data_IF_792940014631
#
_entry.id   IF_792940014631
#
_cell.length_a   1.000
_cell.length_b   1.000
_cell.length_c   1.000
_cell.angle_alpha   90.00
_cell.angle_beta   90.00
_cell.angle_gamma   90.00
#
_symmetry.space_group_name_H-M   'P 1'
#
loop_
_entity.id
_entity.type
_entity.pdbx_description
1 polymer ?
#
# COMPACT_ATOMS: atom_id res chain seq x y z
N UNK A 1 16.65 -13.26 -6.06
CA UNK A 1 16.60 -11.65 -5.18
C UNK A 1 15.07 -11.66 -4.41
N UNK A 2 14.22 -11.70 -4.95
CA UNK A 2 12.91 -11.79 -4.24
C UNK A 2 12.20 -12.35 -3.17
N UNK A 3 12.65 -13.94 -3.65
CA UNK A 3 12.38 -15.12 -2.82
C UNK A 3 13.59 -15.06 -1.45
N UNK A 4 14.70 -14.59 -1.32
CA UNK A 4 15.54 -14.44 -0.76
C UNK A 4 15.38 -13.41 -0.04
N UNK A 5 14.22 -11.97 -0.16
CA UNK A 5 13.95 -10.82 0.46
C UNK A 5 12.92 -11.55 1.30
N UNK A 6 11.72 -11.88 0.43
CA UNK A 6 10.66 -12.81 1.44
C UNK A 6 11.18 -13.58 2.43
N UNK A 7 11.95 -14.50 1.76
CA UNK A 7 12.76 -15.19 3.69
C UNK A 7 13.10 -14.58 4.60
N UNK A 8 14.30 -13.16 4.24
CA UNK A 8 14.73 -12.66 4.99
C UNK A 8 13.67 -12.14 6.13
N UNK A 9 12.15 -11.25 5.31
CA UNK A 9 11.20 -10.99 5.98
C UNK A 9 9.86 -11.75 6.91
N UNK A 10 9.73 -12.99 5.92
CA UNK A 10 9.00 -14.15 6.55
C UNK A 10 9.88 -14.66 8.07
N UNK A 11 11.45 -14.14 8.00
CA UNK A 11 12.11 -14.60 9.52
C UNK A 11 12.03 -13.72 10.69
N UNK A 12 11.31 -12.64 10.11
CA UNK A 12 11.23 -11.38 11.28
C UNK A 12 9.38 -11.52 11.57
N UNK A 13 8.20 -11.58 10.70
CA UNK A 13 7.26 -11.76 11.22
C UNK A 13 6.32 -12.78 10.29
N UNK A 14 5.12 -12.06 10.32
CA UNK A 14 3.98 -12.41 8.86
C UNK A 14 4.65 -12.26 7.46
N UNK A 15 4.59 -12.85 6.83
CA UNK A 15 4.81 -13.35 5.47
C UNK A 15 4.23 -12.15 4.24
N UNK A 16 2.78 -11.64 4.71
CA UNK A 16 2.28 -10.78 4.04
C UNK A 16 2.25 -9.24 4.76
N UNK A 17 2.58 -8.99 6.32
CA UNK A 17 2.99 -8.29 6.44
C UNK A 17 4.62 -7.19 5.68
N UNK A 18 5.06 -8.67 5.90
CA UNK A 18 6.54 -8.41 5.36
C UNK A 18 6.66 -8.22 3.79
N UNK A 19 5.70 -8.67 3.46
CA UNK A 19 5.33 -8.00 1.67
C UNK A 19 5.04 -6.89 1.80
N UNK A 20 4.41 -6.34 2.84
CA UNK A 20 3.75 -5.17 2.76
C UNK A 20 4.46 -4.15 3.12
N UNK A 21 5.28 -4.12 4.14
CA UNK A 21 6.45 -3.48 4.22
C UNK A 21 8.21 -3.45 3.09
N UNK A 22 8.27 -4.19 2.76
CA UNK A 22 9.48 -4.55 1.39
C UNK A 22 8.29 -3.32 0.53
N UNK A 23 7.35 -3.42 -0.05
CA UNK A 23 6.91 -2.52 -0.75
C UNK A 23 6.87 -0.97 -0.49
N UNK A 24 6.34 -0.71 0.63
CA UNK A 24 6.58 0.41 1.14
C UNK A 24 8.01 1.07 1.20
N UNK A 25 8.99 0.23 1.64
CA UNK A 25 10.37 0.75 1.38
C UNK A 25 11.00 0.98 0.25
N UNK A 26 10.23 -0.05 -0.68
CA UNK A 26 10.57 0.48 -2.05
C UNK A 26 9.97 1.57 -2.74
N UNK A 27 8.97 1.75 -2.00
CA UNK A 27 8.31 2.72 -3.45
C UNK A 27 8.73 4.19 -2.45
N UNK A 28 9.03 4.43 -0.95
CA UNK A 28 10.12 5.31 -0.49
C UNK A 28 11.06 5.68 -1.12
N UNK A 29 11.81 4.84 -1.75
CA UNK A 29 13.04 4.60 -2.41
C UNK A 29 13.42 5.57 -3.51
N UNK A 30 12.08 4.86 -4.37
CA UNK A 30 11.61 5.17 -5.42
C UNK A 30 11.61 6.60 -5.40
N UNK A 31 10.26 7.21 -4.82
CA UNK A 31 9.74 8.45 -4.68
C UNK A 31 10.93 9.21 -4.27
N UNK A 32 11.56 8.82 -3.86
CA UNK A 32 13.06 9.45 -3.29
C UNK A 32 14.35 10.03 -4.26
N UNK A 33 14.08 9.12 -4.77
CA UNK A 33 15.04 9.05 -6.25
C UNK A 33 14.51 9.97 -6.95
N UNK A 34 13.37 9.58 -7.12
CA UNK A 34 12.64 10.79 -8.39
C UNK A 34 12.35 11.96 -7.63
N UNK A 35 12.51 12.56 -6.55
CA UNK A 35 12.49 13.75 -5.63
C UNK A 35 13.62 14.66 -6.03
N UNK A 36 14.89 13.59 -5.98
CA UNK A 36 16.06 14.27 -5.83
C UNK A 36 16.37 14.39 -7.67
N UNK A 37 16.21 14.22 -8.74
CA UNK A 37 16.50 14.53 -9.88
C UNK A 37 17.22 13.63 -10.57
N UNK A 38 17.25 12.54 -9.60
CA UNK A 38 19.15 11.85 -9.84
C UNK A 38 18.86 10.72 -11.06
N UNK A 39 17.34 10.37 -11.39
CA UNK A 39 16.97 9.62 -12.41
C UNK A 39 17.41 9.68 -13.72
N UNK A 40 16.73 10.88 -13.95
CA UNK A 40 17.71 11.26 -15.34
C UNK A 40 19.26 10.67 -16.10
N UNK A 41 20.30 10.88 -14.87
CA UNK A 41 21.12 10.69 -15.51
C UNK A 41 21.63 9.43 -14.37
N UNK A 42 21.79 9.08 -13.49
CA UNK A 42 21.74 7.86 -12.70
C UNK A 42 21.15 6.49 -13.06
N UNK A 43 20.44 6.79 -13.66
CA UNK A 43 19.24 5.54 -14.19
C UNK A 43 19.64 4.42 -15.24
N UNK A 44 21.26 4.89 -15.88
CA UNK A 44 22.25 4.05 -16.53
C UNK A 44 23.44 3.64 -16.08
N UNK A 45 23.24 4.00 -15.04
CA UNK A 45 24.53 3.42 -13.93
C UNK A 45 24.17 2.35 -13.10
N UNK A 46 24.95 1.16 -12.80
CA UNK A 46 24.64 0.47 -11.69
C UNK A 46 25.27 1.09 -10.30
N UNK A 47 23.89 1.59 -9.74
CA UNK A 47 24.23 2.08 -8.67
C UNK A 47 23.84 1.59 -7.48
N UNK A 48 24.22 0.31 -6.61
CA UNK A 48 23.50 0.02 -5.54
C UNK A 48 22.97 0.86 -4.69
N UNK A 49 21.63 0.58 -4.35
CA UNK A 49 20.49 0.79 -3.08
C UNK A 49 21.43 1.50 -2.02
N UNK A 50 22.47 0.82 -1.64
CA UNK A 50 23.43 1.22 -0.77
C UNK A 50 23.98 2.34 -0.74
N UNK A 51 24.81 2.96 -1.95
CA UNK A 51 24.52 4.21 -2.00
C UNK A 51 24.08 5.33 -1.77
N UNK A 52 23.26 5.44 -2.25
CA UNK A 52 21.65 6.91 -2.06
C UNK A 52 21.50 6.39 -0.64
N UNK A 53 20.94 5.54 -0.19
CA UNK A 53 20.86 4.97 1.12
C UNK A 53 21.48 5.85 2.22
N UNK A 54 22.97 5.23 1.95
CA UNK A 54 24.25 5.90 3.20
C UNK A 54 24.16 7.29 2.93
N UNK A 55 24.20 8.03 1.99
CA UNK A 55 24.27 9.39 2.26
C UNK A 55 22.70 10.20 2.58
N UNK A 56 21.76 9.21 2.69
CA UNK A 56 20.56 9.50 3.45
C UNK A 56 19.73 9.25 4.89
N UNK A 57 20.58 7.88 5.06
CA UNK A 57 20.47 7.28 6.58
C UNK A 57 21.09 7.66 7.55
N UNK A 58 22.02 8.51 7.63
CA UNK A 58 22.50 9.66 8.25
C UNK A 58 20.96 10.43 9.40
N UNK A 59 20.03 10.26 8.21
CA UNK A 59 18.94 11.19 8.71
C UNK A 59 17.92 10.59 9.57
N UNK A 60 18.21 8.68 9.52
CA UNK A 60 16.59 8.33 9.94
C UNK A 60 17.51 6.74 10.48
N UNK A 61 16.89 6.21 11.86
CA UNK A 61 17.28 5.28 12.63
C UNK A 61 16.64 3.55 11.55
N UNK A 62 15.76 4.13 10.32
CA UNK A 62 14.82 2.96 9.75
C UNK A 62 16.15 2.45 8.87
N UNK A 63 17.31 2.71 8.19
CA UNK A 63 18.11 2.25 7.37
C UNK A 63 18.60 1.13 7.43
N UNK A 64 18.25 0.41 8.64
CA UNK A 64 19.02 -0.58 9.39
C UNK A 64 18.23 -1.52 9.37
N UNK A 65 16.40 -1.47 8.75
CA UNK A 65 15.62 -2.36 8.77
C UNK A 65 15.91 -3.05 7.49
N UNK A 66 16.32 -2.01 6.45
CA UNK A 66 16.56 -2.77 5.29
C UNK A 66 17.05 -4.58 4.82
N UNK A 67 16.59 -5.63 4.10
CA UNK A 67 16.88 -6.66 4.49
C UNK A 67 18.54 -6.44 3.56
N UNK A 68 19.10 -7.56 4.05
CA UNK A 68 20.89 -7.69 3.45
C UNK A 68 20.96 -7.92 1.92
N UNK A 69 20.15 -8.05 1.37
CA UNK A 69 19.60 -8.48 -0.13
C UNK A 69 19.53 -7.06 -1.18
N UNK A 70 18.52 -6.43 -0.47
CA UNK A 70 18.10 -5.09 -0.81
C UNK A 70 19.33 -4.44 -0.83
N UNK A 71 19.97 -4.28 0.76
CA UNK A 71 21.53 -3.12 0.65
C UNK A 71 22.22 -3.41 -0.72
N UNK A 72 22.60 -4.87 -0.37
CA UNK A 72 23.95 -5.13 -1.11
C UNK A 72 23.98 -5.64 -2.94
N UNK A 73 22.79 -6.03 -2.89
CA UNK A 73 22.40 -6.45 -4.33
C UNK A 73 21.45 -5.63 -5.12
N UNK A 74 20.60 -5.40 -4.73
CA UNK A 74 19.57 -4.74 -5.48
C UNK A 74 20.27 -3.31 -5.91
N UNK A 75 19.96 -2.62 -7.27
CA UNK A 75 20.48 -2.16 -8.10
C UNK A 75 19.42 -0.65 -8.26
N UNK A 76 19.40 0.43 -8.25
CA UNK A 76 18.42 1.47 -8.53
C UNK A 76 17.32 1.08 -9.66
N UNK A 77 18.31 0.40 -10.93
CA UNK A 77 17.66 0.54 -11.96
C UNK A 77 16.48 -1.32 -11.93
N UNK A 78 17.20 -2.06 -11.07
CA UNK A 78 15.99 -2.98 -10.35
C UNK A 78 14.73 -3.23 -9.51
N UNK A 79 15.22 -2.00 -8.40
CA UNK A 79 13.70 -1.21 -8.05
C UNK A 79 12.43 -1.23 -8.36
N UNK A 80 12.14 -0.70 -9.39
CA UNK A 80 10.94 -0.42 -10.35
C UNK A 80 10.44 -2.26 -10.57
N UNK A 81 11.51 -3.06 -10.85
CA UNK A 81 10.94 -4.03 -11.63
C UNK A 81 10.94 -5.20 -10.16
N UNK A 82 11.71 -4.78 -9.21
CA UNK A 82 11.29 -5.51 -8.20
C UNK A 82 9.76 -5.07 -7.66
N UNK A 83 9.70 -3.72 -7.32
CA UNK A 83 8.40 -2.87 -6.47
C UNK A 83 7.09 -4.06 -7.67
N UNK A 84 7.18 -3.59 -9.24
CA UNK A 84 6.30 -4.36 -10.32
C UNK A 84 5.51 -6.11 -9.86
N UNK A 85 6.38 -6.91 -9.04
CA UNK A 85 7.25 -8.01 -9.28
C UNK A 85 6.62 -8.50 -7.62
N UNK A 86 6.49 -7.83 -6.39
CA UNK A 86 5.97 -7.60 -5.44
C UNK A 86 4.25 -7.35 -5.55
N UNK A 87 4.41 -6.11 -6.30
CA UNK A 87 2.74 -6.01 -6.81
C UNK A 87 2.05 -7.39 -7.35
N UNK A 88 2.81 -7.92 -8.03
CA UNK A 88 2.16 -9.17 -8.68
C UNK A 88 2.12 -10.04 -7.97
N UNK A 89 2.92 -10.46 -7.28
CA UNK A 89 2.94 -11.65 -6.44
C UNK A 89 2.35 -11.90 -4.85
N UNK A 90 1.76 -10.13 -4.43
CA UNK A 90 0.67 -10.13 -3.46
C UNK A 90 -0.40 -10.45 -3.82
N UNK A 91 -1.11 -10.33 -5.49
CA UNK A 91 -2.21 -9.92 -5.57
C UNK A 91 -2.61 -10.78 -6.72
N UNK A 92 -2.23 -11.94 -7.60
CA UNK A 92 -2.04 -12.57 -8.16
C UNK A 92 -4.04 -13.14 -8.35
N UNK A 93 -4.71 -12.01 -9.01
CA UNK A 93 -5.84 -12.27 -8.72
C UNK A 93 -6.62 -11.26 -8.04
N UNK A 94 -5.63 -10.40 -7.39
CA UNK A 94 -6.63 -9.15 -7.29
C UNK A 94 -6.62 -7.62 -7.85
N UNK A 95 -7.90 -7.48 -8.31
CA UNK A 95 -8.19 -6.37 -8.77
C UNK A 95 -7.65 -5.05 -8.95
N UNK A 96 -7.42 -4.80 -7.26
CA UNK A 96 -7.00 -3.79 -6.59
C UNK A 96 -5.41 -3.76 -6.23
N UNK A 97 -4.17 -4.45 -6.93
CA UNK A 97 -2.97 -4.69 -6.86
C UNK A 97 -2.71 -3.55 -6.96
N UNK A 98 -2.89 -2.68 -7.90
CA UNK A 98 -2.75 -1.17 -8.22
C UNK A 98 -2.86 -0.15 -7.33
N UNK A 99 -3.79 -0.05 -6.03
CA UNK A 99 -4.19 1.17 -5.27
C UNK A 99 -2.38 1.24 -4.64
N UNK A 100 -2.68 2.76 -5.07
CA UNK A 100 -1.24 3.68 -4.27
C UNK A 100 -1.18 2.84 -2.99
N UNK A 101 0.07 3.29 -2.26
CA UNK A 101 0.05 2.39 -0.75
C UNK A 101 0.17 3.69 0.19
N UNK A 102 -0.34 4.69 -0.45
CA UNK A 102 -1.06 5.92 0.53
C UNK A 102 -2.13 5.22 0.92
N UNK A 103 -2.70 4.58 0.16
CA UNK A 103 -4.67 3.96 0.93
C UNK A 103 -4.46 2.87 0.85
N UNK A 104 -3.35 2.03 1.85
CA UNK A 104 -3.58 0.86 1.89
C UNK A 104 -2.89 0.47 3.63
N UNK A 105 -3.21 1.75 4.17
CA UNK A 105 -3.23 1.44 5.67
C UNK A 105 -4.26 0.62 6.56
N UNK A 106 -4.08 -0.07 7.38
CA UNK A 106 -4.77 -0.96 8.18
C UNK A 106 -5.36 -0.17 9.05
N UNK A 107 -6.93 -0.65 9.50
CA UNK A 107 -7.89 -0.51 10.26
C UNK A 107 -6.87 -0.76 11.37
N UNK A 108 -7.55 0.00 12.54
CA UNK A 108 -7.63 -0.05 14.15
C UNK A 108 -8.86 -1.33 14.50
N UNK A 109 -8.12 -2.40 15.20
CA UNK A 109 -8.99 -2.97 15.35
C UNK A 109 -10.82 -3.12 15.73
N UNK A 110 -10.96 -1.89 16.72
CA UNK A 110 -12.09 -1.29 17.32
C UNK A 110 -13.14 -1.03 15.84
N UNK A 111 -12.64 -0.19 14.40
CA UNK A 111 -13.42 0.55 13.21
C UNK A 111 -13.53 -0.92 12.46
N UNK A 112 -12.14 -1.78 12.33
CA UNK A 112 -12.49 -3.36 12.07
C UNK A 112 -13.62 -3.72 12.16
N UNK A 113 -13.96 -3.94 13.51
CA UNK A 113 -15.02 -4.43 14.23
C UNK A 113 -16.63 -4.09 14.03
N UNK A 114 -16.04 -2.67 14.14
CA UNK A 114 -17.60 -1.87 13.95
C UNK A 114 -17.85 -1.85 12.45
N UNK A 115 -17.16 -2.00 11.14
CA UNK A 115 -16.92 -2.28 9.84
C UNK A 115 -17.74 -3.92 9.82
N UNK A 116 -17.41 -5.00 10.06
CA UNK A 116 -17.80 -5.95 10.23
C UNK A 116 -19.06 -6.31 10.58
N UNK A 117 -19.60 -5.63 11.49
CA UNK A 117 -20.90 -5.56 11.94
C UNK A 117 -21.95 -4.56 11.17
N UNK A 118 -21.35 -3.83 10.72
CA UNK A 118 -22.24 -3.52 9.56
C UNK A 118 -22.32 -3.40 7.79
N UNK A 119 -21.76 -4.64 7.97
CA UNK A 119 -21.42 -5.17 6.49
C UNK A 119 -22.85 -5.26 5.78
N UNK A 120 -23.52 -6.03 6.03
CA UNK A 120 -24.89 -6.06 5.54
C UNK A 120 -25.39 -4.98 4.57
N UNK A 121 -25.63 -3.71 5.71
CA UNK A 121 -26.09 -2.50 5.68
C UNK A 121 -24.90 -2.02 4.40
N UNK A 122 -23.90 -1.78 4.23
CA UNK A 122 -22.34 -0.86 3.42
C UNK A 122 -22.69 -1.99 2.69
N UNK A 123 -23.26 -3.54 2.22
CA UNK A 123 -23.14 -4.36 1.35
C UNK A 123 -22.78 -3.50 -0.38
N UNK A 124 -23.72 -2.56 -0.32
CA UNK A 124 -24.39 -1.79 -2.07
C UNK A 124 -23.53 -0.55 -2.10
N UNK A 125 -22.51 -0.44 -1.02
CA UNK A 125 -21.54 0.18 -1.23
C UNK A 125 -20.14 0.23 -1.62
N UNK A 126 -20.31 -1.14 -1.74
CA UNK A 126 -19.17 -2.31 -2.34
C UNK A 126 -18.51 -1.96 -3.65
N UNK A 127 -19.74 -1.98 -4.26
CA UNK A 127 -18.75 -1.42 -5.73
C UNK A 127 -18.59 0.05 -6.06
N UNK A 128 -19.31 0.86 -5.36
CA UNK A 128 -18.78 1.99 -5.56
C UNK A 128 -16.78 2.46 -5.01
N UNK A 129 -17.07 1.89 -3.60
CA UNK A 129 -15.46 1.75 -3.03
C UNK A 129 -14.63 1.01 -4.45
N UNK A 130 -15.17 -0.02 -4.60
CA UNK A 130 -14.15 -0.62 -5.56
C UNK A 130 -13.54 -0.22 -6.96
N UNK A 131 -14.35 0.65 -7.37
CA UNK A 131 -14.40 1.65 -8.66
C UNK A 131 -13.31 3.10 -7.89
N UNK A 132 -13.59 3.26 -7.23
CA UNK A 132 -12.78 4.56 -6.15
C UNK A 132 -11.23 4.20 -5.80
N UNK A 133 -11.34 2.59 -5.77
CA UNK A 133 -10.10 2.02 -5.56
C UNK A 133 -9.54 1.55 -7.34
N UNK A 134 -10.31 1.61 -7.77
CA UNK A 134 -9.79 0.96 -9.17
C UNK A 134 -9.38 2.03 -10.02
N UNK A 135 -10.14 3.16 -9.65
CA UNK A 135 -10.14 4.28 -10.98
C UNK A 135 -9.43 5.76 -10.23
N UNK A 136 -9.48 5.98 -9.00
CA UNK A 136 -9.23 7.23 -8.16
C UNK A 136 -7.80 6.91 -7.78
N UNK A 137 -7.91 6.30 -6.93
CA UNK A 137 -6.59 5.80 -5.61
C UNK A 137 -5.82 5.09 -6.35
N UNK A 138 -5.39 4.55 -7.56
CA UNK A 138 -4.17 3.75 -8.65
C UNK A 138 -2.63 4.77 -8.34
N UNK A 139 -2.95 6.40 -7.80
CA UNK A 139 -2.19 7.25 -7.82
C UNK A 139 -2.50 7.95 -6.71
N UNK A 140 -1.28 8.62 -5.98
CA UNK A 140 -1.04 9.00 -4.62
C UNK A 140 -1.28 10.88 -5.36
N UNK A 141 -2.64 11.27 -5.88
CA UNK A 141 -3.04 12.12 -6.03
C UNK A 141 -3.49 12.78 -4.72
N UNK A 142 -4.76 11.95 -4.00
CA UNK A 142 -5.65 12.32 -3.20
C UNK A 142 -4.82 12.58 -1.58
N UNK A 143 -5.31 13.43 -0.88
CA UNK A 143 -4.39 13.50 0.46
C UNK A 143 -5.40 12.12 1.08
N UNK A 144 -3.92 11.74 1.51
CA UNK A 144 -4.41 10.38 2.22
C UNK A 144 -5.47 10.46 3.86
N UNK A 145 -5.26 11.96 4.01
CA UNK A 145 -6.16 11.81 5.42
C UNK A 145 -7.16 12.38 5.30
N UNK A 146 -7.81 12.49 3.94
CA UNK A 146 -9.26 12.93 3.61
C UNK A 146 -10.17 12.03 3.87
N UNK A 147 -11.51 12.29 4.54
CA UNK A 147 -12.83 11.68 4.63
C UNK A 147 -12.92 10.70 4.08
N UNK A 148 -12.49 9.52 4.16
CA UNK A 148 -13.45 8.52 2.92
C UNK A 148 -14.40 8.57 2.34
N UNK A 149 -15.64 8.89 3.71
CA UNK A 149 -17.12 9.05 3.74
C UNK A 149 -17.61 10.26 2.78
N UNK A 150 -16.93 11.31 2.51
CA UNK A 150 -16.71 12.42 1.37
C UNK A 150 -16.38 12.29 0.32
N UNK A 151 -15.47 11.48 -0.14
CA UNK A 151 -15.08 10.75 -1.08
C UNK A 151 -16.45 9.68 -1.78
N UNK A 152 -16.66 8.81 -0.65
CA UNK A 152 -17.75 7.91 -1.21
C UNK A 152 -19.56 8.70 -1.72
N UNK A 153 -19.46 9.82 -0.72
CA UNK A 153 -20.47 10.66 -1.04
C UNK A 153 -20.24 11.81 -2.42
N UNK A 154 -18.91 11.71 -2.72
CA UNK A 154 -18.78 12.43 -4.32
C UNK A 154 -18.81 11.43 -4.94
N UNK A 155 -18.07 10.22 -4.96
CA UNK A 155 -18.51 8.98 -5.90
C UNK A 155 -20.07 8.52 -6.36
N UNK A 156 -20.58 8.31 -5.59
CA UNK A 156 -21.92 8.14 -5.51
C UNK A 156 -22.96 9.18 -5.54
N UNK A 157 -23.05 10.08 -5.32
CA UNK A 157 -23.76 10.99 -5.80
C UNK A 157 -24.92 11.18 -4.71
N UNK A 158 -24.57 10.55 -3.34
CA UNK A 158 -25.53 10.22 -2.34
C UNK A 158 -24.57 9.70 -1.10
N UNK A 159 -24.73 10.06 0.31
CA UNK A 159 -23.84 10.01 1.07
C UNK A 159 -24.08 8.54 1.58
N UNK A 160 -23.02 7.83 2.32
CA UNK A 160 -22.90 6.88 3.44
C UNK A 160 -23.95 6.54 3.90
N UNK A 161 -24.49 5.68 4.52
CA UNK A 161 -25.45 5.18 5.49
C UNK A 161 -24.90 5.49 7.36
N UNK A 162 -25.76 6.05 7.77
CA UNK A 162 -25.01 6.53 8.94
C UNK A 162 -24.44 5.77 9.75
N UNK A 163 -24.10 4.73 9.30
CA UNK A 163 -23.59 3.68 10.14
C UNK A 163 -22.08 3.17 9.57
N UNK A 164 -21.77 3.73 8.59
CA UNK A 164 -20.32 4.29 7.75
C UNK A 164 -19.63 5.07 8.84
N UNK A 165 -18.40 4.47 9.19
CA UNK A 165 -17.84 5.81 10.11
C UNK A 165 -16.83 6.65 10.00
N UNK A 166 -17.26 7.89 10.14
CA UNK A 166 -16.82 9.32 10.32
C UNK A 166 -15.57 9.67 10.19
N UNK A 167 -14.68 8.94 10.98
CA UNK A 167 -13.58 8.72 11.39
C UNK A 167 -12.34 8.13 10.23
N UNK A 168 -13.14 7.37 8.75
CA UNK A 168 -12.48 6.66 8.20
C UNK A 168 -11.65 7.47 6.85
N UNK A 169 -10.35 7.70 6.84
CA UNK A 169 -9.65 8.09 5.94
C UNK A 169 -9.63 7.58 4.64
N UNK A 170 -9.22 8.59 3.58
CA UNK A 170 -8.67 7.26 2.30
C UNK A 170 -7.36 6.60 2.54
N UNK A 171 -6.53 6.83 3.29
CA UNK A 171 -5.57 6.04 3.71
C UNK A 171 -5.96 4.65 3.63
N UNK A 172 -7.08 4.26 4.36
CA UNK A 172 -8.03 3.05 5.36
C UNK A 172 -8.50 2.43 4.12
N UNK A 173 -9.08 2.92 2.43
CA UNK A 173 -9.91 3.17 1.88
C UNK A 173 -9.82 1.22 1.47
N UNK A 174 -8.30 0.65 1.03
CA UNK A 174 -8.29 -0.98 0.93
C UNK A 174 -8.86 -1.80 1.71
N UNK A 175 -8.31 -1.06 2.81
CA UNK A 175 -8.82 -1.99 3.92
C UNK A 175 -9.83 -2.09 4.28
N UNK A 176 -10.85 -0.99 4.55
CA UNK A 176 -12.20 -1.33 4.52
C UNK A 176 -12.63 -2.20 3.21
N UNK A 177 -12.20 -1.68 2.15
CA UNK A 177 -12.74 -2.63 1.10
C UNK A 177 -12.97 -4.12 1.47
N UNK A 178 -11.81 -4.61 2.03
CA UNK A 178 -11.32 -5.98 2.47
C UNK A 178 -11.90 -6.55 3.51
N UNK A 179 -12.60 -5.71 4.93
CA UNK A 179 -12.90 -5.92 5.99
C UNK A 179 -14.73 -6.29 5.41
N UNK A 180 -15.30 -5.17 4.53
CA UNK A 180 -16.04 -5.63 3.92
C UNK A 180 -16.64 -6.90 3.34
N UNK A 181 -15.69 -7.13 2.36
CA UNK A 181 -15.52 -8.54 1.47
C UNK A 181 -15.57 -9.63 2.23
N UNK A 182 -15.08 -9.49 3.54
CA UNK A 182 -14.65 -10.97 3.87
C UNK A 182 -15.69 -11.03 5.06
N UNK A 183 -16.02 -9.56 5.21
CA UNK A 183 -17.77 -9.96 6.16
C UNK A 183 -18.49 -10.51 5.74
N UNK A 184 -18.97 -10.04 4.82
CA UNK A 184 -19.67 -10.77 3.65
C UNK A 184 -19.56 -12.03 2.98
N UNK A 185 -18.41 -12.59 2.72
CA UNK A 185 -18.57 -13.60 2.20
C UNK A 185 -18.41 -15.21 3.34
N UNK A 186 -18.58 -14.47 5.36
CA UNK A 186 -18.24 -15.35 5.97
C UNK A 186 -19.94 -15.38 6.37
N UNK A 187 -20.95 -14.85 5.86
CA UNK A 187 -22.48 -14.94 6.23
C UNK A 187 -23.08 -15.46 5.48
N UNK A 188 -22.68 -16.60 4.55
CA UNK A 188 -23.51 -18.01 4.09
C UNK A 188 -23.51 -19.00 4.64
#
# INVERSE_FOLDING_TARGET
>A
MLEELRRELERRGDADEATLQLRALIEDVINLCLSLGSFGKAGRAAVHVETPLAELVDASAEGAKLPQALRSRAQLCHLQDLYMELVSSNHAGDSLAAVALAYQDALEPESATALAAAAAELAEWRPVLHDLLAEQLIVDRWPAGASLKEFLEFAAGEPPPDCFPESLELRHALAVYRTLAAALAGGQ
#
